data_IF_718557425656
#
_entry.id   IF_718557425656
#
_cell.length_a   1.000
_cell.length_b   1.000
_cell.length_c   1.000
_cell.angle_alpha   90.00
_cell.angle_beta   90.00
_cell.angle_gamma   90.00
#
_symmetry.space_group_name_H-M   'P 1'
#
loop_
_entity.id
_entity.type
_entity.pdbx_description
1 polymer ?
#
# COMPACT_ATOMS: atom_id res chain seq x y z
N UNK A 1 10.47 28.96 -12.44
CA UNK A 1 8.43 28.98 -11.17
C UNK A 1 8.12 27.74 -11.85
N UNK A 2 7.84 27.41 -12.97
CA UNK A 2 7.11 25.79 -13.01
C UNK A 2 7.32 24.47 -12.96
N UNK A 3 9.32 24.70 -12.49
CA UNK A 3 10.03 23.81 -12.49
C UNK A 3 10.03 23.36 -11.57
N UNK A 4 10.02 24.90 -10.26
CA UNK A 4 10.38 24.17 -8.61
C UNK A 4 8.80 23.96 -8.23
N UNK A 5 8.06 23.81 -8.98
CA UNK A 5 6.39 23.78 -8.25
C UNK A 5 6.45 22.08 -8.52
N UNK A 6 7.30 21.74 -9.69
CA UNK A 6 7.04 20.26 -10.36
C UNK A 6 7.56 19.05 -9.41
N UNK A 7 8.76 20.02 -9.17
CA UNK A 7 9.79 19.12 -8.19
C UNK A 7 9.33 19.23 -6.26
N UNK A 8 8.59 20.27 -6.19
CA UNK A 8 7.57 20.24 -5.01
C UNK A 8 6.59 19.28 -4.82
N UNK A 9 6.03 19.27 -5.70
CA UNK A 9 4.92 18.21 -6.18
C UNK A 9 5.19 16.56 -6.03
N UNK A 10 6.38 16.52 -6.41
CA UNK A 10 7.05 15.19 -6.51
C UNK A 10 7.39 14.81 -5.85
N UNK A 11 8.27 16.10 -4.85
CA UNK A 11 8.84 15.29 -3.19
C UNK A 11 7.75 14.68 -2.45
N UNK A 12 6.83 15.71 -2.43
CA UNK A 12 5.55 15.78 -1.57
C UNK A 12 4.57 14.33 -1.87
N UNK A 13 4.45 13.44 -3.10
CA UNK A 13 4.08 12.12 -3.49
C UNK A 13 4.98 11.18 -3.21
N UNK A 14 6.11 11.32 -3.37
CA UNK A 14 7.32 10.31 -3.02
C UNK A 14 7.06 10.11 -1.38
N UNK A 15 7.15 11.42 -0.75
CA UNK A 15 7.34 11.02 0.87
C UNK A 15 5.96 10.60 1.29
N UNK A 16 4.62 10.83 0.34
CA UNK A 16 3.73 10.28 0.63
C UNK A 16 3.33 8.80 0.68
N UNK A 17 3.81 8.19 -0.95
CA UNK A 17 4.29 6.95 -0.84
C UNK A 17 5.28 6.29 0.36
N UNK A 18 6.27 6.75 0.63
CA UNK A 18 7.17 6.25 1.27
C UNK A 18 6.21 5.88 2.80
N UNK A 19 5.71 7.20 3.48
CA UNK A 19 5.14 7.25 4.60
C UNK A 19 4.00 5.94 4.43
N UNK A 20 2.75 5.63 3.44
CA UNK A 20 1.70 5.03 2.58
C UNK A 20 2.76 3.85 3.05
N UNK A 21 3.52 2.68 2.45
CA UNK A 21 4.71 1.94 2.45
C UNK A 21 5.19 1.79 3.73
N UNK A 22 5.80 2.47 4.54
CA UNK A 22 6.17 2.54 6.28
C UNK A 22 4.94 2.20 6.76
N UNK A 23 3.54 2.68 6.93
CA UNK A 23 1.98 2.35 7.61
C UNK A 23 1.57 0.68 7.62
N UNK A 24 2.13 0.64 6.07
CA UNK A 24 1.68 -1.10 5.32
C UNK A 24 2.61 -1.90 5.95
N UNK A 25 3.55 -1.46 5.88
CA UNK A 25 4.88 -2.57 6.25
C UNK A 25 4.68 -2.93 7.47
N UNK A 26 4.50 -2.40 8.40
CA UNK A 26 4.04 -2.13 10.12
C UNK A 26 3.43 -3.19 10.80
N UNK A 27 1.65 -2.91 9.95
CA UNK A 27 1.06 -4.46 10.50
C UNK A 27 1.17 -5.51 9.53
N UNK A 28 1.66 -5.39 8.48
CA UNK A 28 1.89 -6.56 7.29
C UNK A 28 3.51 -7.11 7.44
N UNK A 29 4.16 -7.17 8.27
CA UNK A 29 5.46 -7.52 8.43
C UNK A 29 5.84 -8.76 8.56
N UNK A 30 4.73 -9.65 8.83
CA UNK A 30 5.15 -11.04 8.56
C UNK A 30 4.86 -11.99 7.45
N UNK A 31 3.54 -10.96 6.37
CA UNK A 31 3.29 -11.19 5.28
C UNK A 31 4.29 -10.48 4.29
N UNK A 32 5.10 -9.85 4.87
CA UNK A 32 6.51 -9.16 3.59
C UNK A 32 7.26 -9.82 4.09
N UNK A 33 7.66 -10.08 4.95
CA UNK A 33 8.65 -11.41 5.87
C UNK A 33 8.33 -12.47 4.53
N UNK A 34 7.44 -13.07 4.34
CA UNK A 34 6.71 -14.82 3.58
C UNK A 34 7.16 -14.04 2.12
N UNK A 35 6.72 -13.09 1.55
CA UNK A 35 7.07 -12.73 0.35
C UNK A 35 8.42 -12.12 -0.35
N UNK A 36 8.56 -11.58 0.80
CA UNK A 36 9.89 -10.82 0.09
C UNK A 36 11.31 -11.58 0.94
N UNK A 37 11.41 -12.27 2.10
CA UNK A 37 11.95 -12.84 2.99
C UNK A 37 12.77 -11.78 3.95
N UNK A 38 13.45 -11.70 4.94
CA UNK A 38 13.80 -11.05 6.20
C UNK A 38 13.62 -9.72 5.32
N UNK A 39 12.90 -8.57 6.11
CA UNK A 39 13.53 -7.15 4.80
C UNK A 39 14.18 -6.41 6.13
N UNK A 40 15.21 -6.09 5.83
CA UNK A 40 15.83 -5.07 6.70
C UNK A 40 15.61 -3.54 7.03
N UNK A 41 14.02 -3.53 7.41
CA UNK A 41 13.61 -2.62 7.92
C UNK A 41 12.80 -1.82 7.23
N UNK A 42 12.19 -0.59 7.50
CA UNK A 42 11.64 0.50 6.85
C UNK A 42 12.75 1.65 6.22
N UNK A 43 13.80 1.28 6.21
CA UNK A 43 14.91 2.28 5.89
C UNK A 43 15.51 1.55 4.50
N UNK A 44 15.37 0.29 4.44
CA UNK A 44 16.18 -0.73 2.99
C UNK A 44 14.89 -0.55 2.13
N UNK A 45 14.90 0.66 0.90
CA UNK A 45 14.38 0.02 -0.10
C UNK A 45 15.13 -0.79 -1.30
N UNK A 46 15.09 -2.09 -0.80
CA UNK A 46 16.37 -3.22 -1.46
C UNK A 46 15.75 -4.40 -1.56
N UNK A 47 14.58 -4.63 -1.46
CA UNK A 47 13.84 -5.97 -1.61
C UNK A 47 13.34 -6.52 -3.11
N UNK A 48 13.34 -7.43 -3.58
CA UNK A 48 12.68 -7.94 -4.65
C UNK A 48 11.10 -7.49 -5.12
N UNK A 49 10.30 -7.14 -4.34
CA UNK A 49 9.51 -5.77 -4.93
C UNK A 49 10.21 -4.77 -5.28
N UNK A 50 10.89 -3.91 -4.51
CA UNK A 50 11.71 -2.62 -4.62
C UNK A 50 12.19 -2.67 -6.11
N UNK A 51 12.95 -3.60 -6.48
CA UNK A 51 13.72 -3.91 -7.50
C UNK A 51 12.36 -4.13 -9.47
N UNK A 52 10.80 -4.40 -8.53
CA UNK A 52 9.93 -4.40 -9.41
C UNK A 52 9.61 -2.97 -9.46
N UNK A 53 9.86 -2.43 -8.38
CA UNK A 53 8.90 -0.85 -8.32
C UNK A 53 9.98 0.66 -9.28
N UNK A 54 11.23 -0.11 -9.25
CA UNK A 54 12.07 1.01 -9.74
C UNK A 54 11.89 1.24 -11.11
N UNK A 55 10.96 1.26 -11.80
CA UNK A 55 10.59 1.07 -13.11
C UNK A 55 9.60 1.42 -13.01
N UNK A 56 8.54 1.17 -12.32
CA UNK A 56 6.99 1.86 -12.04
C UNK A 56 6.59 3.04 -12.64
N UNK A 57 7.32 4.33 -12.43
CA UNK A 57 7.17 5.81 -12.84
C UNK A 57 7.10 5.58 -14.51
N UNK A 58 7.71 4.36 -14.94
CA UNK A 58 7.75 4.81 -16.22
C UNK A 58 6.67 3.61 -17.25
N UNK A 59 6.01 2.63 -16.30
CA UNK A 59 5.36 1.87 -16.84
C UNK A 59 3.74 2.73 -16.99
N UNK A 60 3.53 2.34 -18.38
CA UNK A 60 1.60 3.09 -18.61
C UNK A 60 1.08 2.84 -17.71
N UNK A 61 0.33 3.67 -16.91
CA UNK A 61 -1.19 3.61 -16.29
C UNK A 61 -1.99 3.13 -17.07
N UNK A 62 -1.93 1.38 -16.23
CA UNK A 62 -3.39 0.69 -16.74
C UNK A 62 -4.12 1.26 -16.43
N UNK A 63 -5.47 1.12 -16.99
CA UNK A 63 -6.67 1.34 -16.02
C UNK A 63 -7.00 -0.01 -15.70
N UNK A 64 -7.20 -0.55 -14.54
CA UNK A 64 -7.90 -1.30 -13.77
C UNK A 64 -9.27 -1.26 -13.96
N UNK A 65 -10.33 -2.59 -13.73
CA UNK A 65 -11.25 -2.72 -13.60
C UNK A 65 -11.33 -2.68 -12.17
N UNK A 66 -12.16 -1.96 -11.79
CA UNK A 66 -12.59 -2.49 -10.17
C UNK A 66 -12.96 -4.14 -10.17
N UNK A 67 -12.20 -4.91 -9.11
CA UNK A 67 -12.97 -6.16 -8.62
C UNK A 67 -14.01 -5.52 -7.68
N UNK A 68 -15.00 -6.20 -8.33
CA UNK A 68 -16.57 -6.44 -7.17
C UNK A 68 -16.17 -6.81 -6.17
N UNK A 69 -16.41 -6.01 -4.48
CA UNK A 69 -16.14 -6.91 -3.68
C UNK A 69 -17.77 -7.58 -3.49
N UNK A 70 -17.74 -9.03 -2.76
CA UNK A 70 -18.82 -9.60 -2.50
C UNK A 70 -19.11 -8.81 -1.28
N UNK A 71 -20.94 -8.98 -0.82
CA UNK A 71 -20.57 -8.10 0.42
C UNK A 71 -20.17 -9.08 1.69
N UNK A 72 -19.43 -8.27 2.67
CA UNK A 72 -19.33 -9.12 3.43
C UNK A 72 -19.59 -9.20 4.70
N UNK A 73 -20.29 -10.23 5.07
CA UNK A 73 -21.73 -10.00 6.02
C UNK A 73 -21.03 -10.98 6.69
N UNK A 74 -19.86 -10.49 8.06
CA UNK A 74 -18.93 -11.36 8.90
C UNK A 74 -18.85 -10.05 10.00
N UNK A 75 -19.14 -11.38 11.71
CA UNK A 75 -18.78 -10.06 12.57
C UNK A 75 -17.64 -10.02 12.72
N UNK A 76 -17.01 -8.60 13.21
CA UNK A 76 -15.94 -8.15 13.41
C UNK A 76 -14.83 -9.07 14.87
N UNK A 77 -16.23 -9.69 15.81
CA UNK A 77 -15.68 -10.24 16.93
C UNK A 77 -15.02 -11.59 16.33
N UNK A 78 -15.26 -12.15 15.38
CA UNK A 78 -15.08 -13.71 15.06
C UNK A 78 -13.50 -13.49 14.54
N UNK A 79 -12.69 -12.54 14.17
CA UNK A 79 -11.58 -12.26 14.09
C UNK A 79 -10.47 -11.72 14.63
N UNK A 80 -9.35 -12.33 14.33
CA UNK A 80 -8.20 -12.00 15.14
C UNK A 80 -8.26 -10.46 14.78
N UNK A 81 -7.12 -9.84 15.40
CA UNK A 81 -7.03 -8.11 15.23
C UNK A 81 -6.84 -7.67 14.15
N UNK A 82 -5.85 -7.98 13.52
CA UNK A 82 -5.15 -7.83 11.90
C UNK A 82 -6.45 -8.33 11.26
N UNK A 83 -6.82 -9.36 11.06
CA UNK A 83 -8.55 -9.03 10.18
C UNK A 83 -9.63 -8.62 10.42
N UNK A 84 -9.55 -8.06 11.52
CA UNK A 84 -10.54 -6.58 12.10
C UNK A 84 -10.40 -5.52 11.07
N UNK A 85 -8.72 -5.63 11.29
CA UNK A 85 -8.44 -4.10 10.64
C UNK A 85 -8.95 -4.06 9.62
N UNK A 86 -8.18 -5.36 8.61
CA UNK A 86 -8.68 -5.83 6.86
C UNK A 86 -10.37 -5.37 6.74
N UNK A 87 -11.14 -6.19 7.41
CA UNK A 87 -12.31 -5.96 8.03
C UNK A 87 -13.28 -4.51 7.77
N UNK A 88 -12.54 -4.01 8.75
CA UNK A 88 -12.65 -1.98 8.89
C UNK A 88 -12.31 -1.52 7.12
N UNK A 89 -11.15 -1.40 6.59
CA UNK A 89 -10.53 -0.54 5.53
C UNK A 89 -11.35 -1.32 4.51
N UNK A 90 -12.07 -2.43 4.43
CA UNK A 90 -12.80 -2.95 3.32
C UNK A 90 -14.36 -2.51 3.54
N UNK A 91 -14.97 -2.06 4.81
CA UNK A 91 -16.51 -1.37 4.95
C UNK A 91 -16.15 0.11 4.46
N UNK A 92 -14.93 0.66 4.82
CA UNK A 92 -14.65 2.26 4.48
C UNK A 92 -14.71 2.48 3.24
N UNK A 93 -14.00 1.28 1.97
CA UNK A 93 -14.05 1.32 0.90
C UNK A 93 -15.47 1.25 0.12
N UNK A 94 -15.95 0.08 0.90
CA UNK A 94 -17.29 0.28 0.54
C UNK A 94 -18.86 1.35 0.58
N UNK A 95 -18.31 2.26 1.88
CA UNK A 95 -19.48 3.23 2.18
C UNK A 95 -18.78 4.63 1.37
N UNK A 96 -17.40 4.82 0.34
CA UNK A 96 -17.18 5.70 0.16
C UNK A 96 -17.74 5.64 -1.37
N UNK A 97 -18.39 6.85 -1.22
CA UNK A 97 -19.46 7.47 -2.50
C UNK A 97 -18.36 7.56 -3.96
#
# INVERSE_FOLDING_TARGET
MENDVNRNIELKIRRLLQWFTCVLQLPYKHLFEYLDGETTGPASFSGKIDKQLTNCEKLPIINFEAVQLDEINANKTDFSKDKQYLLDIVREIQIWP
#
